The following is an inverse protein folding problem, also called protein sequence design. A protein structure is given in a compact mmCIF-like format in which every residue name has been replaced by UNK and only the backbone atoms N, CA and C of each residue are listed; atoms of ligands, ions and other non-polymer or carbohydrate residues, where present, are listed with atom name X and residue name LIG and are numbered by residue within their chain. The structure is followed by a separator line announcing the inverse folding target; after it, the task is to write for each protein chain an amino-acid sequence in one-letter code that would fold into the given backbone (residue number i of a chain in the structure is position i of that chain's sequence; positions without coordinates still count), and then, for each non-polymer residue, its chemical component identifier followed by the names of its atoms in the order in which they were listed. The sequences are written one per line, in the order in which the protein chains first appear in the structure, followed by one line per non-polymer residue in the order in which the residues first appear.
data_IF_082609046086
#
_entry.id   IF_082609046086
#
_cell.length_a   1.000
_cell.length_b   1.000
_cell.length_c   1.000
_cell.angle_alpha   90.00
_cell.angle_beta   90.00
_cell.angle_gamma   90.00
#
_symmetry.space_group_name_H-M   'P 1'
#
loop_
_entity.id
_entity.type
_entity.pdbx_description
1 polymer ?
#
# COMPACT_ATOMS: atom_id res chain seq x y z
N UNK A 1 6.20 9.92 4.80
CA UNK A 1 4.65 10.27 5.00
C UNK A 1 4.47 10.86 3.54
N UNK A 2 3.07 10.52 3.26
CA UNK A 2 2.38 10.93 1.77
C UNK A 2 1.43 11.55 2.20
N UNK A 3 2.30 12.94 2.27
CA UNK A 3 1.23 14.09 3.22
C UNK A 3 1.05 15.02 2.07
N UNK A 4 0.50 15.73 2.06
CA UNK A 4 0.14 16.63 0.43
C UNK A 4 0.39 16.04 -0.40
N UNK A 5 -1.22 14.86 -0.95
CA UNK A 5 -0.68 14.36 -2.17
C UNK A 5 -1.13 15.22 -3.38
N UNK A 6 -0.63 15.26 -4.80
CA UNK A 6 -0.88 16.17 -5.66
C UNK A 6 -1.00 15.37 -7.06
N UNK A 7 -2.00 15.61 -8.18
CA UNK A 7 -1.59 14.69 -9.08
C UNK A 7 -0.87 16.11 -10.25
N UNK A 8 0.04 15.31 -11.07
CA UNK A 8 0.54 15.75 -12.40
C UNK A 8 -0.49 16.03 -13.59
N UNK A 9 -0.36 16.55 -14.48
CA UNK A 9 -1.21 16.80 -15.94
C UNK A 9 -1.35 15.21 -16.42
N UNK A 10 -0.13 14.79 -16.55
CA UNK A 10 -0.16 13.21 -17.11
C UNK A 10 -0.95 12.23 -16.14
N UNK A 11 -1.47 12.84 -14.95
CA UNK A 11 -2.54 11.71 -13.95
C UNK A 11 -1.75 11.32 -13.31
N UNK A 12 -0.22 11.29 -12.81
CA UNK A 12 0.22 10.37 -11.56
C UNK A 12 0.75 11.34 -10.15
N UNK A 13 0.74 11.20 -9.58
CA UNK A 13 0.47 10.76 -8.11
C UNK A 13 1.94 11.15 -6.86
N UNK A 14 1.84 12.12 -6.34
CA UNK A 14 3.12 12.53 -5.53
C UNK A 14 3.01 13.33 -4.46
N UNK A 15 4.01 12.59 -3.42
CA UNK A 15 3.38 13.98 -2.60
C UNK A 15 4.21 15.79 -2.95
N UNK A 16 3.58 16.45 -2.47
CA UNK A 16 3.85 17.50 -3.01
C UNK A 16 5.71 18.18 -2.65
N UNK A 17 5.90 18.07 -1.53
CA UNK A 17 7.65 17.90 -1.43
C UNK A 17 8.52 17.46 -2.57
N UNK A 18 7.74 15.59 -2.41
CA UNK A 18 8.62 14.85 -3.43
C UNK A 18 8.74 15.25 -5.06
N UNK A 19 7.69 15.91 -5.38
CA UNK A 19 7.62 16.22 -6.54
C UNK A 19 8.01 17.59 -7.20
N UNK A 20 8.20 18.53 -5.95
CA UNK A 20 8.83 19.66 -6.33
C UNK A 20 10.08 19.58 -5.96
N UNK A 21 10.46 19.19 -4.98
CA UNK A 21 12.04 18.42 -4.78
C UNK A 21 12.70 18.03 -6.58
N UNK A 22 11.89 17.12 -6.66
CA UNK A 22 12.03 16.78 -8.02
C UNK A 22 12.44 17.35 -9.38
N UNK A 23 11.92 18.44 -9.84
CA UNK A 23 11.62 19.51 -10.45
C UNK A 23 13.14 20.25 -9.81
N UNK A 24 12.79 20.47 -8.51
CA UNK A 24 13.85 21.61 -8.68
C UNK A 24 15.77 21.39 -9.16
N UNK A 25 15.98 20.00 -8.66
CA UNK A 25 16.91 19.46 -9.60
C UNK A 25 17.65 19.03 -10.87
N UNK A 26 16.09 19.11 -11.55
CA UNK A 26 16.12 18.65 -12.78
C UNK A 26 15.94 20.01 -13.93
N UNK A 27 16.75 19.76 -14.86
CA UNK A 27 16.68 20.78 -16.34
C UNK A 27 15.16 20.81 -16.67
N UNK A 28 14.47 19.79 -16.85
CA UNK A 28 13.21 19.85 -17.45
C UNK A 28 11.96 19.35 -16.07
N UNK A 29 11.19 19.88 -16.68
CA UNK A 29 9.72 19.65 -15.69
C UNK A 29 9.35 18.14 -15.82
N UNK A 30 9.85 16.91 -15.71
CA UNK A 30 9.19 15.52 -15.94
C UNK A 30 9.04 14.64 -14.50
N UNK A 31 8.00 14.30 -15.13
CA UNK A 31 7.30 13.51 -14.31
C UNK A 31 8.39 12.03 -14.29
N UNK A 32 8.12 11.73 -12.87
CA UNK A 32 9.47 10.73 -12.75
C UNK A 32 8.92 9.53 -12.90
N UNK A 33 7.53 8.84 -13.22
CA UNK A 33 6.78 7.56 -13.50
C UNK A 33 6.97 7.59 -14.82
N UNK A 34 6.23 8.45 -15.86
CA UNK A 34 5.79 8.04 -17.19
C UNK A 34 6.92 8.58 -18.26
N UNK A 35 7.58 9.67 -17.42
CA UNK A 35 8.63 10.55 -18.22
C UNK A 35 7.89 11.35 -18.92
N UNK A 36 7.27 11.70 -19.16
CA UNK A 36 6.54 12.97 -19.85
C UNK A 36 6.74 13.87 -19.54
N UNK A 37 7.46 15.16 -20.26
CA UNK A 37 7.68 16.64 -19.80
C UNK A 37 6.79 17.44 -19.96
N UNK A 38 7.02 18.23 -19.07
CA UNK A 38 5.76 19.76 -19.23
C UNK A 38 6.81 20.91 -19.39
N UNK A 39 6.54 21.72 -20.49
CA UNK A 39 6.91 22.61 -20.99
C UNK A 39 7.22 23.73 -19.47
N UNK A 40 6.18 24.21 -19.13
CA UNK A 40 6.69 24.91 -17.89
C UNK A 40 6.09 24.34 -16.53
N UNK A 41 6.75 24.53 -15.77
CA UNK A 41 6.34 24.21 -14.17
C UNK A 41 4.87 24.26 -13.53
N UNK A 42 4.25 22.89 -13.92
CA UNK A 42 2.77 22.46 -13.07
C UNK A 42 2.41 23.53 -11.76
N UNK A 43 1.28 24.08 -11.86
CA UNK A 43 0.95 24.52 -10.74
C UNK A 43 0.15 23.21 -9.79
N UNK A 44 0.81 23.00 -9.12
CA UNK A 44 0.31 21.85 -8.01
C UNK A 44 -0.95 22.51 -6.70
N UNK A 45 -1.81 21.60 -7.02
CA UNK A 45 -2.79 21.80 -6.10
C UNK A 45 -3.03 20.19 -4.84
N UNK A 46 -3.40 20.20 -3.78
CA UNK A 46 -3.37 18.64 -3.04
C UNK A 46 -4.42 18.39 -3.35
N UNK A 47 -4.92 17.02 -3.75
CA UNK A 47 -5.90 16.36 -4.26
C UNK A 47 -6.20 15.96 -2.57
N UNK A 48 -7.51 16.57 -2.38
CA UNK A 48 -7.89 16.39 -1.19
C UNK A 48 -8.37 14.97 -1.51
N UNK A 49 -8.89 14.24 -2.27
CA UNK A 49 -9.84 13.04 -2.20
C UNK A 49 -8.46 11.74 -2.26
N UNK A 50 -7.42 12.14 -2.45
CA UNK A 50 -6.28 11.12 -2.04
C UNK A 50 -5.61 11.26 -0.50
N UNK A 51 -5.87 12.58 -0.19
CA UNK A 51 -5.21 12.87 1.37
C UNK A 51 -6.70 11.95 1.80
N UNK A 52 -7.73 12.42 1.56
CA UNK A 52 -8.78 11.78 2.55
C UNK A 52 -8.69 10.08 2.42
N UNK A 53 -8.52 9.81 1.40
CA UNK A 53 -8.08 7.98 1.55
C UNK A 53 -7.17 7.81 1.83
N UNK A 54 -5.83 7.99 1.97
CA UNK A 54 -4.51 8.07 2.74
C UNK A 54 -4.63 7.99 4.30
N UNK A 55 -5.59 8.96 4.58
CA UNK A 55 -6.13 9.18 5.78
C UNK A 55 -6.87 8.35 6.70
N UNK A 56 -8.30 7.67 5.66
CA UNK A 56 -8.71 6.39 6.33
C UNK A 56 -7.92 5.55 6.36
N UNK A 57 -7.07 5.00 5.38
CA UNK A 57 -6.24 3.57 6.03
C UNK A 57 -5.05 4.01 6.83
N UNK A 58 -4.79 5.06 7.06
CA UNK A 58 -4.45 5.22 8.66
C UNK A 58 -4.34 5.02 9.34
N UNK A 59 -5.88 5.53 9.94
CA UNK A 59 -6.86 5.60 10.48
C UNK A 59 -7.22 3.74 10.99
N UNK A 60 -7.71 3.02 10.39
CA UNK A 60 -7.67 1.91 9.72
C UNK A 60 -6.35 1.14 10.58
N UNK A 61 -5.53 1.39 9.59
CA UNK A 61 -4.24 0.60 10.36
C UNK A 61 -3.95 1.02 11.87
N UNK A 62 -4.07 2.07 12.11
CA UNK A 62 -4.29 2.44 14.17
C UNK A 62 -5.35 1.80 14.38
N UNK A 63 -6.43 1.76 14.17
CA UNK A 63 -7.71 1.01 14.48
C UNK A 63 -7.24 -0.63 15.07
N UNK A 64 -7.06 -1.02 14.01
CA UNK A 64 -6.34 -2.84 14.57
C UNK A 64 -5.22 -2.80 14.81
N UNK A 65 -4.27 -1.76 15.26
CA UNK A 65 -3.22 -2.24 16.50
C UNK A 65 -3.64 -2.06 17.76
N UNK A 66 -4.63 -1.28 17.83
CA UNK A 66 -5.38 -0.84 19.38
C UNK A 66 -6.48 -2.04 19.51
N UNK A 67 -7.18 -2.58 18.67
CA UNK A 67 -8.23 -3.44 18.76
C UNK A 67 -7.51 -4.99 19.33
N UNK A 68 -6.33 -5.09 19.01
CA UNK A 68 -5.77 -6.31 19.56
C UNK A 68 -6.34 -7.02 20.60
N UNK A 69 -7.65 -7.41 20.63
CA UNK A 69 -7.81 -8.51 21.56
C UNK A 69 -8.05 -9.87 20.61
N UNK A 70 -8.16 -9.63 19.72
CA UNK A 70 -8.22 -10.82 19.38
C UNK A 70 -7.69 -11.47 18.03
N UNK A 71 -6.59 -10.68 17.28
CA UNK A 71 -5.19 -11.35 16.53
C UNK A 71 -4.30 -11.90 17.11
N UNK A 72 -4.44 -13.17 18.24
CA UNK A 72 -3.34 -13.95 18.59
C UNK A 72 -2.67 -14.63 17.72
N UNK A 73 -1.46 -14.04 17.88
CA UNK A 73 0.06 -14.98 17.42
C UNK A 73 0.01 -16.73 17.11
N UNK A 74 0.45 -16.95 15.82
CA UNK A 74 0.49 -18.64 15.62
C UNK A 74 1.24 -19.20 17.16
N UNK A 75 -0.13 -20.48 18.09
CA UNK A 75 0.25 -21.05 18.99
C UNK A 75 0.77 -22.62 18.42
N UNK A 76 2.04 -22.68 19.21
CA UNK A 76 2.51 -24.52 18.89
C UNK A 76 1.49 -25.04 18.55
N UNK A 77 2.19 -25.25 16.91
CA UNK A 77 1.17 -26.92 16.09
C UNK A 77 0.23 -25.85 15.62
N UNK A 78 0.31 -24.01 15.28
CA UNK A 78 -0.25 -23.81 13.93
C UNK A 78 0.47 -22.84 12.66
N UNK A 79 -0.01 -23.47 11.99
CA UNK A 79 0.52 -22.64 10.68
C UNK A 79 0.78 -21.18 10.76
N UNK A 80 2.17 -20.30 10.49
CA UNK A 80 2.28 -19.45 10.79
C UNK A 80 1.93 -19.19 9.23
N UNK A 81 1.39 -17.43 9.33
CA UNK A 81 1.26 -16.12 7.91
C UNK A 81 3.16 -16.32 6.98
N UNK A 82 3.12 -16.99 6.00
CA UNK A 82 4.85 -16.64 5.77
C UNK A 82 4.31 -14.60 5.03
N UNK A 83 3.67 -14.28 4.50
CA UNK A 83 3.37 -13.01 3.88
C UNK A 83 3.34 -11.80 5.26
N UNK A 84 2.68 -12.00 6.25
CA UNK A 84 2.86 -11.04 7.62
C UNK A 84 3.91 -10.73 7.95
N UNK A 85 4.89 -9.47 7.87
CA UNK A 85 5.71 -8.88 8.58
C UNK A 85 5.75 -8.50 9.77
N UNK A 86 6.74 -8.79 10.71
CA UNK A 86 6.32 -8.67 11.93
C UNK A 86 6.14 -10.33 12.81
N UNK A 87 4.97 -10.05 13.88
CA UNK A 87 4.18 -11.30 14.73
C UNK A 87 3.17 -12.11 13.68
N UNK A 88 3.94 -13.43 13.38
CA UNK A 88 3.20 -13.95 12.66
C UNK A 88 1.62 -14.26 13.12
N UNK A 89 0.43 -14.52 12.30
CA UNK A 89 -0.45 -14.67 12.76
C UNK A 89 -0.63 -15.76 12.03
N UNK A 90 -1.63 -16.61 12.29
CA UNK A 90 -2.17 -18.15 12.09
C UNK A 90 -2.62 -17.92 10.72
N UNK A 91 -2.09 -18.97 9.50
CA UNK A 91 -2.50 -19.12 8.21
C UNK A 91 -3.77 -19.35 8.56
N UNK A 92 -4.69 -19.31 8.00
CA UNK A 92 -5.97 -19.92 7.04
C UNK A 92 -6.17 -20.84 6.59
N UNK A 93 -6.59 -21.64 6.43
CA UNK A 93 -6.88 -22.78 5.38
C UNK A 93 -7.00 -22.57 4.02
N UNK A 94 -6.08 -22.50 3.13
CA UNK A 94 -6.74 -22.31 1.52
C UNK A 94 -6.38 -23.38 0.72
N UNK A 95 -7.21 -24.20 0.44
CA UNK A 95 -7.18 -25.14 -0.24
C UNK A 95 -5.98 -24.53 -2.30
N UNK A 96 -5.15 -24.75 -2.38
CA UNK A 96 -4.63 -24.60 -3.68
C UNK A 96 -4.81 -25.69 -4.84
N UNK A 97 -5.77 -25.08 -5.56
CA UNK A 97 -5.93 -26.64 -6.69
C UNK A 97 -5.08 -26.29 -7.33
N UNK A 98 -3.90 -27.12 -6.84
CA UNK A 98 -2.96 -27.24 -8.11
C UNK A 98 -3.75 -28.55 -9.47
N UNK A 99 -3.00 -28.46 -10.35
CA UNK A 99 -3.58 -29.79 -11.25
C UNK A 99 -3.17 -31.35 -11.15
N UNK A 100 -2.66 -31.51 -9.82
CA UNK A 100 -1.39 -32.69 -9.78
C UNK A 100 -1.96 -33.23 -9.02
N UNK A 101 -2.68 -33.09 -7.38
CA UNK A 101 -2.97 -34.24 -5.97
C UNK A 101 -4.16 -34.38 -5.51
N UNK A 102 -4.80 -35.64 -6.14
CA UNK A 102 -6.10 -35.72 -5.18
C UNK A 102 -6.57 -35.53 -4.04
N UNK A 103 -7.83 -34.74 -4.05
CA UNK A 103 -8.33 -34.74 -2.39
C UNK A 103 -8.53 -35.82 -1.85
N UNK A 104 -7.66 -36.10 -0.88
CA UNK A 104 -8.52 -37.36 0.57
C UNK A 104 -8.75 -35.99 1.14
N UNK A 105 -10.00 -35.82 1.05
CA UNK A 105 -11.08 -35.02 2.26
C UNK A 105 -11.05 -35.88 3.54
N UNK A 106 -10.49 -35.26 4.96
CA UNK A 106 -11.39 -35.79 6.45
C UNK A 106 -11.86 -35.04 6.82
N UNK A 107 -13.09 -34.89 7.24
CA UNK A 107 -14.47 -33.64 7.50
C UNK A 107 -14.04 -34.20 8.97
N UNK A 108 -13.65 -33.19 9.91
CA UNK A 108 -14.02 -33.15 11.27
C UNK A 108 -13.74 -31.61 11.32
#
# INVERSE_FOLDING_TARGET
MFTDPVSTPCGHNFCKTCITTHWDGERFYKCPLCKEIFTTRPELRVNTFIREMVDQFRHEAEQKTSSSSEQQAAKPGEVPCDICTGTRLKALKSCVCSPTVRLTWSLT
#
